data_IF_532649375587
#
_entry.id   IF_532649375587
#
_cell.length_a   1.000
_cell.length_b   1.000
_cell.length_c   1.000
_cell.angle_alpha   90.00
_cell.angle_beta   90.00
_cell.angle_gamma   90.00
#
_symmetry.space_group_name_H-M   'P 1'
#
loop_
_entity.id
_entity.type
_entity.pdbx_description
1 polymer ?
#
# COMPACT_ATOMS: atom_id res chain seq x y z
N UNK A 1 -59.64 29.34 33.85
CA UNK A 1 -60.17 29.97 35.18
C UNK A 1 -60.00 29.32 36.58
N UNK A 2 -58.82 29.93 37.38
CA UNK A 2 -58.50 29.54 38.58
C UNK A 2 -57.65 30.83 39.04
N UNK A 3 -58.15 31.42 40.27
CA UNK A 3 -57.18 32.47 40.92
C UNK A 3 -56.17 31.56 42.09
N UNK A 4 -55.21 32.14 42.49
CA UNK A 4 -54.56 32.63 43.70
C UNK A 4 -53.91 33.88 43.39
N UNK A 5 -53.55 34.52 44.91
CA UNK A 5 -52.65 35.56 45.01
C UNK A 5 -51.68 35.75 46.04
N UNK A 6 -50.87 36.65 46.49
CA UNK A 6 -50.14 37.26 46.96
C UNK A 6 -48.68 36.78 46.99
N UNK A 7 -47.30 37.15 47.17
CA UNK A 7 -47.04 38.85 47.42
C UNK A 7 -46.06 39.22 47.06
N UNK A 8 -45.50 40.59 46.88
CA UNK A 8 -44.12 40.52 47.00
C UNK A 8 -43.52 41.38 48.43
N UNK A 9 -42.26 42.10 48.39
CA UNK A 9 -41.85 42.94 47.72
C UNK A 9 -40.25 43.25 47.25
N UNK A 10 -39.64 44.47 46.91
CA UNK A 10 -38.39 44.38 47.04
C UNK A 10 -37.18 43.98 46.56
N UNK A 11 -36.06 44.69 45.55
CA UNK A 11 -35.34 45.67 45.56
C UNK A 11 -34.00 45.50 44.20
N UNK A 12 -33.44 45.86 43.70
CA UNK A 12 -34.08 47.59 42.66
C UNK A 12 -32.71 46.74 41.17
N UNK A 13 -33.44 48.31 40.04
CA UNK A 13 -32.32 48.60 39.84
C UNK A 13 -31.02 47.73 38.72
N UNK A 14 -30.96 48.21 37.12
CA UNK A 14 -31.22 48.68 36.00
C UNK A 14 -31.12 48.54 34.71
N UNK A 15 -31.57 48.99 33.80
CA UNK A 15 -31.45 48.62 32.28
C UNK A 15 -31.78 47.81 31.70
N UNK A 16 -32.22 47.49 30.23
CA UNK A 16 -32.55 48.43 29.25
C UNK A 16 -33.00 47.06 28.45
N UNK A 17 -34.25 47.06 27.80
CA UNK A 17 -35.29 47.65 27.07
C UNK A 17 -34.85 47.71 25.41
N UNK A 18 -35.22 47.48 24.19
CA UNK A 18 -36.39 46.74 23.85
C UNK A 18 -36.56 45.61 23.05
N UNK A 19 -38.19 44.99 23.33
CA UNK A 19 -38.37 43.84 22.15
C UNK A 19 -39.55 44.39 20.99
N UNK A 20 -38.98 43.67 19.76
CA UNK A 20 -40.21 44.10 18.72
C UNK A 20 -40.31 42.58 18.12
N UNK A 21 -42.05 42.14 17.36
CA UNK A 21 -41.95 41.13 17.12
C UNK A 21 -41.85 41.35 15.24
N UNK A 22 -41.96 40.10 15.11
CA UNK A 22 -42.32 39.78 13.72
C UNK A 22 -43.60 39.87 13.14
N UNK A 23 -43.47 39.76 12.13
CA UNK A 23 -45.04 39.71 11.27
C UNK A 23 -44.70 39.90 9.07
N UNK A 24 -45.82 39.23 8.84
CA UNK A 24 -46.28 39.65 7.10
C UNK A 24 -44.95 39.19 6.46
N UNK A 25 -45.64 38.62 5.41
CA UNK A 25 -45.08 37.91 3.81
C UNK A 25 -45.49 38.81 3.04
N UNK A 26 -44.23 39.10 2.69
CA UNK A 26 -44.31 39.71 0.66
C UNK A 26 -43.21 39.53 0.21
N UNK A 27 -43.04 38.84 -1.11
CA UNK A 27 -42.02 38.60 -1.91
C UNK A 27 -41.40 39.88 -2.41
N UNK A 28 -40.10 40.23 -2.34
CA UNK A 28 -39.16 41.34 -2.67
C UNK A 28 -38.63 41.18 -3.76
N UNK A 29 -38.88 41.61 -5.19
CA UNK A 29 -38.16 41.47 -6.02
C UNK A 29 -36.56 41.89 -6.15
N UNK A 30 -35.40 41.26 -6.14
CA UNK A 30 -34.20 41.60 -6.20
C UNK A 30 -33.86 41.72 -7.55
N UNK A 31 -33.45 42.86 -8.18
CA UNK A 31 -32.80 42.89 -9.46
C UNK A 31 -31.53 42.92 -9.26
N UNK A 32 -31.11 41.35 -9.64
CA UNK A 32 -29.63 41.08 -9.54
C UNK A 32 -28.57 41.82 -10.50
N UNK A 33 -28.91 42.90 -11.22
CA UNK A 33 -28.28 43.66 -11.89
C UNK A 33 -26.96 44.24 -11.11
N UNK A 34 -27.65 45.05 -10.11
CA UNK A 34 -27.24 45.69 -8.99
C UNK A 34 -26.20 44.97 -7.78
N UNK A 35 -26.57 43.57 -7.60
CA UNK A 35 -25.47 42.84 -6.59
C UNK A 35 -23.83 42.75 -7.43
N UNK A 36 -24.18 43.06 -8.91
CA UNK A 36 -22.27 42.53 -9.96
C UNK A 36 -21.63 43.38 -9.60
N UNK A 37 -21.71 44.94 -9.75
CA UNK A 37 -21.94 46.23 -9.48
C UNK A 37 -20.47 46.44 -8.12
N UNK A 38 -21.23 45.93 -7.38
CA UNK A 38 -20.39 46.44 -6.06
C UNK A 38 -19.43 45.19 -5.38
N UNK A 39 -19.50 44.11 -6.08
CA UNK A 39 -18.24 42.89 -5.96
C UNK A 39 -17.29 43.32 -6.98
N UNK A 40 -17.35 43.57 -8.38
CA UNK A 40 -16.35 44.56 -9.09
C UNK A 40 -15.34 45.61 -8.71
N UNK A 41 -16.41 46.20 -8.31
CA UNK A 41 -15.66 47.41 -7.36
C UNK A 41 -14.54 47.25 -6.64
N UNK A 42 -14.12 45.76 -5.82
CA UNK A 42 -13.46 45.42 -4.48
C UNK A 42 -12.42 44.97 -5.20
N UNK A 43 -12.82 44.28 -6.56
CA UNK A 43 -11.50 43.52 -6.82
C UNK A 43 -10.24 44.16 -7.62
N UNK A 44 -11.15 45.35 -8.45
CA UNK A 44 -10.08 46.07 -9.49
C UNK A 44 -9.00 46.60 -8.61
N UNK A 45 -9.31 47.34 -7.33
CA UNK A 45 -8.51 48.54 -6.90
C UNK A 45 -7.62 47.51 -5.83
N UNK A 46 -7.29 46.18 -6.07
CA UNK A 46 -6.38 45.23 -5.22
C UNK A 46 -5.18 44.37 -6.65
N UNK A 47 -5.26 45.30 -7.69
CA UNK A 47 -4.49 44.58 -8.69
C UNK A 47 -3.36 45.69 -9.46
N UNK A 48 -3.20 46.90 -8.65
CA UNK A 48 -2.48 48.18 -9.44
C UNK A 48 -1.32 48.42 -8.56
N UNK A 49 -0.71 47.91 -7.50
CA UNK A 49 0.48 48.02 -6.96
C UNK A 49 0.91 46.50 -6.63
N UNK A 50 1.80 45.99 -7.54
CA UNK A 50 3.49 45.88 -7.18
C UNK A 50 3.93 45.35 -8.47
N UNK A 51 4.49 46.25 -9.15
CA UNK A 51 5.38 46.48 -10.20
C UNK A 51 6.22 47.78 -10.43
N UNK A 52 7.40 47.94 -9.65
CA UNK A 52 8.74 47.04 -10.47
C UNK A 52 9.70 47.22 -9.79
N UNK A 53 10.93 46.98 -8.86
CA UNK A 53 12.03 46.96 -8.92
C UNK A 53 12.37 45.85 -9.28
N UNK A 54 13.73 46.61 -10.30
CA UNK A 54 15.15 45.54 -10.65
C UNK A 54 15.93 46.02 -9.87
N UNK A 55 16.43 44.55 -9.45
CA UNK A 55 18.27 45.25 -8.59
C UNK A 55 19.28 44.61 -9.54
N UNK A 56 20.32 44.43 -9.58
CA UNK A 56 21.47 43.92 -10.42
C UNK A 56 21.84 42.36 -10.00
N UNK A 57 22.23 41.61 -10.70
CA UNK A 57 22.76 40.24 -10.25
C UNK A 57 23.82 40.23 -9.39
N UNK A 58 23.76 40.02 -8.25
CA UNK A 58 24.76 40.04 -7.06
C UNK A 58 25.61 38.48 -7.30
N UNK A 59 26.58 38.15 -7.01
CA UNK A 59 27.33 37.14 -6.93
C UNK A 59 26.93 36.21 -5.98
N UNK A 60 27.17 34.96 -5.94
CA UNK A 60 26.83 34.04 -5.43
C UNK A 60 28.07 34.05 -3.63
N UNK A 61 28.01 34.42 -2.82
CA UNK A 61 28.61 33.53 -1.56
C UNK A 61 28.76 32.11 -1.64
N UNK A 62 30.06 31.88 -1.68
CA UNK A 62 30.09 30.19 -1.18
C UNK A 62 30.23 29.73 -0.02
N UNK A 63 29.12 28.90 0.68
CA UNK A 63 29.39 28.67 1.85
C UNK A 63 28.01 29.30 3.03
N UNK A 64 27.53 28.63 3.08
CA UNK A 64 26.33 28.13 4.82
C UNK A 64 25.28 26.66 4.15
N UNK A 65 26.44 25.42 5.09
CA UNK A 65 25.13 24.20 5.36
C UNK A 65 24.73 24.53 6.57
N UNK A 66 22.77 25.02 6.28
CA UNK A 66 22.27 25.31 7.19
C UNK A 66 22.35 23.36 7.72
N UNK A 67 22.65 22.77 8.78
CA UNK A 67 22.37 22.19 9.56
C UNK A 67 20.63 21.39 10.00
N UNK A 68 20.27 20.06 8.98
CA UNK A 68 18.92 19.10 9.33
C UNK A 68 19.75 18.86 10.52
N UNK A 69 19.64 18.71 11.45
CA UNK A 69 20.06 17.65 12.63
C UNK A 69 19.16 16.13 12.28
N UNK A 70 19.37 15.39 11.88
CA UNK A 70 19.18 14.31 11.87
C UNK A 70 20.00 13.58 11.40
N UNK A 71 20.57 12.75 11.81
CA UNK A 71 21.63 11.53 11.88
C UNK A 71 21.03 10.66 10.78
N UNK A 72 21.18 11.05 9.58
CA UNK A 72 21.19 10.00 8.61
C UNK A 72 22.70 9.14 8.55
N UNK A 73 22.37 8.02 8.96
CA UNK A 73 23.74 7.49 9.46
C UNK A 73 23.74 6.88 8.01
N UNK A 74 24.88 7.29 7.36
CA UNK A 74 25.35 7.01 5.64
C UNK A 74 25.74 5.45 6.42
N UNK A 75 25.29 4.76 5.48
CA UNK A 75 26.05 3.14 6.30
C UNK A 75 26.68 2.97 5.63
N UNK A 76 27.92 2.74 6.82
CA UNK A 76 29.54 3.31 5.91
C UNK A 76 29.77 1.16 5.69
N UNK A 77 29.33 0.86 4.75
CA UNK A 77 29.96 -0.42 4.35
C UNK A 77 31.09 -0.95 4.57
N UNK A 78 30.82 -2.01 5.65
CA UNK A 78 31.95 -2.53 6.41
C UNK A 78 32.45 -3.28 5.32
N UNK A 79 33.96 -3.75 5.74
CA UNK A 79 34.15 -5.18 4.74
C UNK A 79 33.33 -5.88 6.06
N UNK A 80 32.47 -6.46 5.41
CA UNK A 80 31.21 -7.59 5.88
C UNK A 80 32.03 -8.59 5.31
N UNK A 81 32.99 -9.72 5.82
CA UNK A 81 33.18 -10.85 5.70
C UNK A 81 31.33 -11.69 5.30
N UNK A 82 31.42 -12.00 4.20
CA UNK A 82 29.97 -12.68 3.54
C UNK A 82 30.26 -13.74 4.55
N UNK A 83 29.15 -13.53 5.15
CA UNK A 83 28.57 -14.88 5.66
C UNK A 83 28.58 -16.35 4.84
N UNK A 84 30.07 -17.14 4.98
CA UNK A 84 29.45 -18.15 4.30
C UNK A 84 28.70 -19.10 5.19
N UNK A 85 26.87 -19.31 4.85
CA UNK A 85 26.53 -20.07 4.81
C UNK A 85 26.64 -21.39 4.41
N UNK A 86 26.81 -22.42 5.16
CA UNK A 86 27.01 -23.64 4.42
C UNK A 86 26.58 -24.32 3.28
N UNK A 87 27.57 -24.65 2.46
CA UNK A 87 27.10 -25.16 1.02
C UNK A 87 25.62 -24.96 0.51
N UNK A 88 25.44 -23.96 0.49
CA UNK A 88 23.48 -23.07 0.04
C UNK A 88 23.70 -23.35 -1.89
N UNK A 89 25.01 -23.31 -2.31
CA UNK A 89 24.68 -23.32 -3.78
C UNK A 89 24.81 -25.01 -4.27
N UNK A 90 24.92 -25.98 -3.72
CA UNK A 90 24.50 -26.79 -3.49
C UNK A 90 22.71 -27.79 -3.34
N UNK A 91 22.19 -26.78 -3.05
CA UNK A 91 20.86 -27.11 -2.41
C UNK A 91 19.55 -26.33 -2.60
N UNK A 92 20.25 -24.96 -3.03
CA UNK A 92 19.25 -23.70 -2.82
C UNK A 92 19.99 -22.83 -4.02
N UNK A 93 20.10 -23.17 -5.31
CA UNK A 93 19.92 -22.50 -6.64
C UNK A 93 18.17 -21.74 -6.63
N UNK A 94 17.96 -20.46 -7.20
CA UNK A 94 16.33 -20.00 -6.77
C UNK A 94 15.69 -20.25 -7.78
N UNK A 95 16.21 -21.27 -8.68
CA UNK A 95 15.19 -22.47 -9.33
C UNK A 95 14.27 -23.67 -8.52
N UNK A 96 15.44 -23.63 -7.65
CA UNK A 96 14.73 -24.81 -6.60
C UNK A 96 13.60 -24.68 -5.59
N UNK A 97 14.21 -23.60 -5.02
CA UNK A 97 12.70 -22.71 -4.39
C UNK A 97 11.61 -22.77 -5.03
N UNK A 98 11.17 -22.30 -6.38
CA UNK A 98 10.21 -22.04 -7.06
C UNK A 98 9.62 -23.34 -8.10
N UNK A 99 10.55 -24.32 -7.98
CA UNK A 99 10.77 -25.46 -8.38
C UNK A 99 10.13 -26.33 -7.40
N UNK A 100 10.49 -26.48 -6.11
CA UNK A 100 9.81 -26.86 -4.85
C UNK A 100 8.46 -26.50 -4.16
N UNK A 101 8.11 -25.05 -4.83
CA UNK A 101 6.64 -24.31 -4.22
C UNK A 101 5.81 -25.06 -5.35
N UNK A 102 6.35 -24.45 -6.81
CA UNK A 102 5.22 -24.86 -8.17
C UNK A 102 5.01 -26.71 -8.05
N UNK A 103 6.02 -27.92 -7.28
CA UNK A 103 6.27 -28.73 -7.13
C UNK A 103 5.03 -29.13 -5.90
N UNK A 104 5.29 -28.37 -4.80
CA UNK A 104 4.58 -28.62 -3.42
C UNK A 104 2.71 -28.35 -3.92
N UNK A 105 2.65 -27.20 -4.62
CA UNK A 105 1.28 -27.37 -5.36
C UNK A 105 1.19 -28.47 -6.15
N UNK A 106 1.96 -28.82 -7.30
CA UNK A 106 1.47 -29.87 -8.54
C UNK A 106 1.81 -31.12 -7.48
N UNK A 107 2.49 -31.42 -7.15
CA UNK A 107 2.30 -32.49 -6.24
C UNK A 107 1.16 -32.53 -5.52
N UNK A 108 0.91 -31.77 -4.73
CA UNK A 108 -0.77 -31.38 -3.94
C UNK A 108 -1.87 -30.96 -4.57
N UNK A 109 -1.63 -31.16 -6.01
CA UNK A 109 -3.25 -31.21 -6.94
C UNK A 109 -2.94 -33.23 -6.89
N UNK A 110 -4.05 -33.66 -6.87
CA UNK A 110 -4.17 -35.05 -6.71
C UNK A 110 -3.96 -35.62 -8.36
N UNK A 111 -3.06 -36.61 -7.99
CA UNK A 111 -2.44 -36.86 -9.28
C UNK A 111 -3.48 -37.56 -10.61
N UNK A 112 -3.80 -36.90 -11.57
CA UNK A 112 -4.66 -37.22 -12.41
C UNK A 112 -6.65 -36.47 -12.20
N UNK A 113 -6.37 -35.70 -11.39
CA UNK A 113 -7.42 -34.80 -11.48
C UNK A 113 -6.91 -33.67 -12.48
N UNK A 114 -8.19 -33.76 -13.61
CA UNK A 114 -8.55 -32.90 -14.48
C UNK A 114 -9.51 -31.31 -14.15
N UNK A 115 -8.59 -30.14 -13.80
CA UNK A 115 -9.30 -28.73 -13.39
C UNK A 115 -9.87 -28.33 -14.58
N UNK A 116 -11.18 -28.21 -14.09
CA UNK A 116 -12.39 -28.06 -15.62
C UNK A 116 -12.57 -26.03 -15.68
N UNK A 117 -11.27 -25.67 -14.68
CA UNK A 117 -11.54 -24.25 -14.72
C UNK A 117 -10.01 -23.58 -13.85
N UNK A 118 -9.26 -22.64 -14.28
CA UNK A 118 -8.16 -22.41 -13.07
C UNK A 118 -8.65 -21.54 -11.69
N UNK A 119 -9.98 -21.56 -11.48
CA UNK A 119 -10.52 -21.35 -10.04
C UNK A 119 -10.64 -22.15 -9.63
N UNK A 120 -10.72 -23.49 -10.09
CA UNK A 120 -10.58 -24.93 -9.04
C UNK A 120 -8.58 -25.13 -8.98
N UNK A 121 -7.46 -24.28 -9.84
CA UNK A 121 -6.54 -24.36 -9.35
C UNK A 121 -5.87 -23.50 -8.61
N UNK A 122 -6.09 -22.48 -8.68
CA UNK A 122 -6.49 -21.27 -7.36
C UNK A 122 -7.28 -21.86 -6.23
N UNK A 123 -8.66 -22.01 -6.16
CA UNK A 123 -8.92 -22.74 -5.06
C UNK A 123 -8.54 -23.89 -4.02
N UNK A 124 -7.94 -24.80 -4.95
CA UNK A 124 -6.99 -25.69 -4.33
C UNK A 124 -5.60 -25.57 -3.77
N UNK A 125 -4.82 -24.46 -4.45
CA UNK A 125 -3.75 -23.75 -3.83
C UNK A 125 -3.82 -23.05 -2.49
N UNK A 126 -5.41 -22.49 -2.67
CA UNK A 126 -5.46 -21.32 -1.17
C UNK A 126 -5.85 -22.12 -0.13
N UNK A 127 -6.70 -23.57 -0.57
CA UNK A 127 -6.69 -24.58 0.43
C UNK A 127 -5.24 -25.52 1.16
N UNK A 128 -4.60 -25.51 0.19
CA UNK A 128 -2.87 -26.39 0.62
C UNK A 128 -2.45 -24.85 1.10
N UNK A 129 -2.66 -23.89 0.85
CA UNK A 129 -1.61 -22.91 1.72
C UNK A 129 -2.31 -22.15 3.41
N UNK A 130 -4.02 -21.92 3.11
CA UNK A 130 -4.43 -22.10 4.41
C UNK A 130 -3.98 -22.85 5.44
N UNK A 131 -3.50 -24.47 4.88
CA UNK A 131 -3.47 -25.65 5.75
C UNK A 131 -2.08 -25.60 6.86
N UNK A 132 -1.41 -24.82 5.51
CA UNK A 132 0.18 -24.65 5.79
C UNK A 132 0.37 -23.36 6.82
N UNK A 133 -0.58 -22.37 6.73
CA UNK A 133 -0.87 -21.03 8.12
C UNK A 133 -1.39 -21.99 9.31
N UNK A 134 -2.25 -23.01 9.28
CA UNK A 134 -2.49 -23.47 10.51
C UNK A 134 -1.03 -24.33 10.85
N UNK A 135 -0.59 -25.59 10.22
CA UNK A 135 -0.15 -26.18 10.86
C UNK A 135 1.51 -25.79 11.68
N UNK A 136 1.43 -26.34 12.94
CA UNK A 136 1.86 -25.96 14.29
C UNK A 136 3.38 -27.29 13.54
N UNK A 137 3.36 -27.49 13.46
CA UNK A 137 4.55 -28.70 13.44
C UNK A 137 5.84 -28.21 12.08
N UNK A 138 5.29 -27.41 10.90
CA UNK A 138 6.02 -27.51 9.87
C UNK A 138 6.78 -26.25 9.75
N UNK A 139 7.76 -26.41 10.91
CA UNK A 139 9.29 -25.70 10.40
C UNK A 139 9.75 -25.48 9.05
N UNK A 140 9.56 -26.46 8.11
CA UNK A 140 9.87 -26.70 6.54
C UNK A 140 9.88 -25.38 5.67
N UNK A 141 8.87 -24.41 6.01
CA UNK A 141 8.84 -23.32 4.98
C UNK A 141 9.75 -21.94 5.98
N UNK A 142 10.52 -21.95 7.00
CA UNK A 142 10.84 -20.96 7.52
C UNK A 142 12.10 -20.20 6.87
N UNK A 143 12.14 -19.20 6.43
CA UNK A 143 12.39 -18.73 5.22
C UNK A 143 13.77 -18.38 6.13
N UNK A 144 15.59 -18.64 5.40
CA UNK A 144 16.90 -18.61 5.60
C UNK A 144 16.95 -16.92 6.08
N UNK A 145 16.18 -16.08 5.08
CA UNK A 145 16.43 -14.60 5.48
C UNK A 145 15.54 -14.54 6.79
N UNK A 146 16.36 -13.81 7.46
CA UNK A 146 15.98 -13.69 9.34
C UNK A 146 16.44 -12.22 9.41
N UNK A 147 17.47 -11.33 9.22
CA UNK A 147 17.76 -10.24 9.91
C UNK A 147 17.75 -9.08 8.92
N UNK A 148 17.81 -8.04 9.49
CA UNK A 148 17.47 -6.54 9.02
C UNK A 148 18.61 -6.59 7.72
N UNK A 149 20.23 -7.27 8.02
CA UNK A 149 21.27 -6.56 7.55
C UNK A 149 21.06 -7.77 6.47
N UNK A 150 20.50 -8.55 6.16
CA UNK A 150 20.47 -9.71 5.09
C UNK A 150 20.44 -9.11 3.85
N UNK A 151 18.76 -7.54 3.93
CA UNK A 151 18.66 -7.07 2.89
C UNK A 151 20.44 -6.47 2.06
N UNK A 152 20.92 -5.65 2.74
CA UNK A 152 21.96 -4.94 2.59
C UNK A 152 23.41 -5.85 1.99
N UNK A 153 23.50 -7.51 3.15
CA UNK A 153 24.25 -8.36 1.80
C UNK A 153 23.58 -9.24 0.52
N UNK A 154 22.29 -8.89 0.37
CA UNK A 154 21.95 -9.12 -0.96
C UNK A 154 21.41 -7.50 -1.89
N UNK A 155 22.30 -6.80 -1.72
CA UNK A 155 22.04 -5.79 -2.55
C UNK A 155 20.96 -5.29 -2.70
N UNK A 156 19.88 -4.98 -1.75
CA UNK A 156 19.03 -4.30 -1.88
C UNK A 156 19.51 -2.62 -1.14
N UNK A 157 19.19 -1.75 -1.77
CA UNK A 157 19.45 -0.39 -1.45
C UNK A 157 17.98 0.44 -0.85
N UNK A 158 18.29 1.00 0.60
CA UNK A 158 16.63 1.64 1.66
C UNK A 158 16.96 3.28 0.90
N UNK A 159 15.54 3.65 -0.17
CA UNK A 159 15.50 4.88 -0.24
C UNK A 159 14.41 4.89 0.57
N UNK A 160 14.85 6.08 1.30
CA UNK A 160 13.82 6.37 2.51
C UNK A 160 12.86 7.55 1.64
N UNK A 161 11.63 7.79 2.13
CA UNK A 161 10.77 8.98 2.10
C UNK A 161 10.17 9.51 0.47
N UNK A 162 9.56 8.88 0.13
CA UNK A 162 9.02 9.57 -1.35
C UNK A 162 7.96 10.66 -0.37
N UNK A 163 8.77 11.71 -0.21
CA UNK A 163 7.95 13.00 0.30
C UNK A 163 6.86 12.90 0.08
N UNK A 164 6.49 12.83 -1.18
CA UNK A 164 4.95 13.12 -1.84
C UNK A 164 4.23 11.81 -1.73
N UNK A 165 4.84 10.90 -1.11
CA UNK A 165 4.17 9.15 -1.24
C UNK A 165 2.62 9.31 -0.18
N UNK A 166 2.20 10.78 0.56
CA UNK A 166 1.76 10.66 0.95
C UNK A 166 0.57 11.19 0.41
N UNK A 167 0.54 12.13 -0.68
CA UNK A 167 -0.31 12.89 -1.33
C UNK A 167 -0.40 11.75 -2.48
N UNK A 168 0.00 10.87 -2.74
CA UNK A 168 -0.31 9.34 -3.19
C UNK A 168 -1.33 8.43 -2.73
N UNK A 169 -1.22 8.58 -1.34
CA UNK A 169 -1.66 7.43 -0.55
C UNK A 169 -3.07 8.03 -0.03
N UNK A 170 -3.34 9.54 -0.06
CA UNK A 170 -4.91 10.20 0.27
C UNK A 170 -5.44 9.99 -0.99
N UNK A 171 -4.57 10.38 -1.89
CA UNK A 171 -5.21 10.65 -3.16
C UNK A 171 -6.06 9.03 -3.95
N UNK A 172 -5.48 7.86 -3.45
CA UNK A 172 -5.46 6.48 -4.32
C UNK A 172 -6.29 5.49 -3.23
N UNK A 173 -6.02 5.89 -1.96
CA UNK A 173 -6.68 5.22 -0.47
C UNK A 173 -7.33 5.64 0.23
N UNK A 174 -7.71 7.01 0.46
CA UNK A 174 -8.02 8.20 1.38
C UNK A 174 -9.26 7.57 2.45
N UNK A 175 -10.50 6.95 1.28
CA UNK A 175 -11.34 6.01 2.27
C UNK A 175 -11.27 5.30 3.01
N UNK A 176 -10.20 3.80 2.40
CA UNK A 176 -9.87 2.75 3.10
C UNK A 176 -8.75 2.94 4.20
N UNK A 177 -8.28 4.12 4.22
CA UNK A 177 -7.13 4.57 5.10
C UNK A 177 -7.58 5.42 6.30
N UNK A 178 -8.71 6.12 5.89
CA UNK A 178 -9.48 6.77 7.47
C UNK A 178 -10.13 5.26 7.78
N UNK A 179 -10.76 4.87 7.29
CA UNK A 179 -11.94 3.66 7.65
C UNK A 179 -11.01 2.57 8.75
N UNK A 180 -9.60 1.82 7.92
CA UNK A 180 -8.66 1.37 8.38
C UNK A 180 -7.56 1.94 9.89
N UNK A 181 -7.70 2.95 10.10
CA UNK A 181 -7.30 4.17 11.02
C UNK A 181 -5.60 4.53 10.13
N UNK A 182 -5.52 3.87 8.93
CA UNK A 182 -3.96 3.70 8.77
C UNK A 182 -3.20 5.28 9.34
N UNK A 183 -3.77 6.26 8.51
CA UNK A 183 -3.28 7.66 8.88
C UNK A 183 -3.17 7.98 10.57
N UNK A 184 -2.91 7.12 11.22
CA UNK A 184 -2.82 7.38 12.98
C UNK A 184 -1.15 7.49 13.12
N UNK A 185 -1.11 8.65 12.46
CA UNK A 185 0.35 9.52 13.22
C UNK A 185 1.85 9.02 12.68
N UNK A 186 1.95 7.73 12.87
CA UNK A 186 3.01 7.12 12.63
C UNK A 186 2.91 5.63 11.56
N UNK A 187 2.69 6.08 10.34
CA UNK A 187 2.76 5.12 9.59
C UNK A 187 4.37 5.72 8.35
N UNK A 188 4.94 4.57 8.22
CA UNK A 188 6.27 5.28 7.40
C UNK A 188 6.54 4.35 5.97
N UNK A 189 6.87 5.29 5.25
CA UNK A 189 6.42 4.84 3.72
C UNK A 189 8.70 4.32 3.27
N UNK A 190 8.66 3.26 2.84
CA UNK A 190 9.80 3.31 2.26
C UNK A 190 9.73 2.32 1.29
N UNK A 191 10.81 1.95 0.29
CA UNK A 191 10.88 1.35 -0.56
C UNK A 191 12.39 1.09 -0.65
N UNK A 192 12.70 -0.36 -1.01
CA UNK A 192 13.60 -1.10 -1.71
C UNK A 192 14.03 -1.10 -2.81
N UNK A 193 14.78 -0.98 -3.41
CA UNK A 193 15.58 -1.43 -4.50
C UNK A 193 16.95 -1.81 -4.95
N UNK A 194 16.75 -2.95 -5.91
CA UNK A 194 17.86 -4.08 -5.68
C UNK A 194 18.84 -3.29 -7.15
N UNK A 195 20.09 -3.02 -6.50
CA UNK A 195 20.73 -2.35 -6.78
C UNK A 195 22.04 -2.74 -7.96
N UNK A 196 21.44 -3.66 -9.17
CA UNK A 196 22.50 -4.26 -9.41
C UNK A 196 23.54 -4.09 -10.74
N UNK A 197 23.65 -2.98 -10.26
CA UNK A 197 24.55 -2.20 -11.23
C UNK A 197 23.85 -1.65 -12.42
N UNK A 198 22.98 -1.94 -12.90
CA UNK A 198 21.67 -1.89 -14.03
C UNK A 198 22.03 -0.03 -14.69
N UNK A 199 22.45 1.02 -13.02
CA UNK A 199 22.64 2.20 -14.24
C UNK A 199 23.43 2.47 -14.55
N UNK A 200 24.80 1.90 -14.64
CA UNK A 200 25.47 2.03 -15.90
C UNK A 200 25.63 1.82 -17.24
N UNK A 201 24.13 0.69 -17.27
CA UNK A 201 24.06 -0.32 -18.52
C UNK A 201 23.19 0.74 -19.84
N UNK A 202 22.49 2.02 -19.21
CA UNK A 202 21.64 2.58 -20.19
C UNK A 202 21.47 4.33 -19.67
N UNK A 203 21.56 5.03 -21.14
CA UNK A 203 20.81 5.95 -21.69
C UNK A 203 19.23 5.86 -21.14
N UNK A 204 18.59 5.00 -20.29
CA UNK A 204 17.22 4.58 -20.65
C UNK A 204 16.45 4.31 -19.23
N UNK A 205 15.56 4.79 -18.75
CA UNK A 205 15.17 5.19 -17.28
C UNK A 205 15.68 3.22 -16.50
N UNK A 206 16.45 3.18 -16.02
CA UNK A 206 16.63 1.81 -14.77
C UNK A 206 15.46 0.85 -15.01
N UNK A 207 15.56 0.12 -15.41
CA UNK A 207 14.75 -1.04 -14.94
C UNK A 207 14.66 -1.86 -13.44
N UNK A 208 14.78 -1.44 -13.05
CA UNK A 208 15.25 -1.45 -11.48
C UNK A 208 14.30 -2.55 -10.34
N UNK A 209 14.08 -3.70 -10.12
CA UNK A 209 13.41 -4.09 -9.47
C UNK A 209 13.34 -3.90 -7.87
N UNK A 210 11.53 -3.48 -7.52
CA UNK A 210 11.85 -2.63 -6.31
C UNK A 210 10.45 -3.01 -5.62
N UNK A 211 10.52 -3.20 -4.15
CA UNK A 211 9.18 -3.10 -3.24
C UNK A 211 8.91 -2.30 -2.70
N UNK A 212 7.74 -1.87 -2.45
CA UNK A 212 7.49 -0.30 -1.85
C UNK A 212 6.22 -0.61 -1.12
N UNK A 213 6.46 -0.07 -0.03
CA UNK A 213 4.98 -0.39 0.92
C UNK A 213 5.51 0.89 1.93
N UNK A 214 3.89 1.03 2.67
CA UNK A 214 3.96 1.63 3.77
C UNK A 214 3.65 1.09 4.84
N UNK A 215 4.10 0.98 6.36
CA UNK A 215 3.81 0.35 7.45
C UNK A 215 3.21 1.15 8.30
N UNK A 216 2.60 0.60 9.34
CA UNK A 216 1.53 1.30 10.17
C UNK A 216 1.56 0.28 11.73
N UNK A 217 2.74 0.56 12.20
CA UNK A 217 3.19 0.11 13.42
C UNK A 217 2.00 -0.31 14.32
N UNK A 218 1.47 1.23 14.02
CA UNK A 218 0.33 1.54 15.56
C UNK A 218 -1.29 0.46 15.22
N UNK A 219 -1.77 0.03 13.63
CA UNK A 219 -2.67 0.05 13.45
C UNK A 219 -2.41 -1.64 13.22
N UNK A 220 -1.05 -2.34 13.13
CA UNK A 220 -0.44 -4.04 12.98
C UNK A 220 -0.80 -4.19 11.19
N UNK A 221 -0.57 -2.65 10.35
CA UNK A 221 -1.11 -3.06 9.25
C UNK A 221 0.23 -2.74 7.91
N UNK A 222 0.32 -3.21 6.59
CA UNK A 222 1.47 -3.08 5.96
C UNK A 222 0.12 -3.08 4.62
N UNK A 223 0.68 -1.87 3.80
CA UNK A 223 0.19 -1.44 2.30
C UNK A 223 1.42 -1.61 1.26
N UNK A 224 1.25 -2.32 0.13
CA UNK A 224 1.65 -2.67 -0.59
C UNK A 224 1.75 -1.21 -1.35
N UNK A 225 2.57 -0.42 -2.43
CA UNK A 225 2.57 0.82 -2.60
C UNK A 225 2.74 0.19 -4.36
N UNK A 226 3.94 -0.91 -4.92
CA UNK A 226 4.65 -0.98 -6.00
C UNK A 226 4.98 -2.27 -5.48
N UNK A 227 5.33 -3.20 -6.55
CA UNK A 227 6.16 -4.45 -6.48
C UNK A 227 6.60 -4.56 -7.94
N UNK A 228 7.82 -4.82 -7.83
CA UNK A 228 8.70 -5.05 -9.25
C UNK A 228 9.98 -6.22 -8.96
N UNK A 229 9.90 -7.33 -9.26
CA UNK A 229 10.65 -8.44 -8.96
C UNK A 229 11.67 -9.03 -9.38
N UNK A 230 12.90 -9.20 -8.90
CA UNK A 230 14.21 -9.10 -9.74
C UNK A 230 13.73 -10.19 -10.60
N UNK A 231 13.06 -11.54 -10.62
CA UNK A 231 12.63 -12.20 -11.79
C UNK A 231 11.96 -11.60 -12.93
N UNK A 232 10.98 -10.57 -12.67
CA UNK A 232 10.11 -9.71 -13.78
C UNK A 232 11.28 -8.82 -14.56
N UNK A 233 12.15 -8.57 -14.02
CA UNK A 233 13.16 -7.03 -14.09
C UNK A 233 14.11 -8.45 -15.26
N UNK A 234 14.55 -9.63 -14.43
CA UNK A 234 15.34 -10.09 -15.44
C UNK A 234 14.50 -10.90 -17.03
N UNK A 235 13.25 -11.42 -16.43
CA UNK A 235 12.99 -11.75 -18.10
C UNK A 235 12.61 -10.71 -19.04
N UNK A 236 12.13 -9.43 -18.49
CA UNK A 236 12.14 -8.17 -19.52
C UNK A 236 13.61 -7.61 -20.36
N UNK A 237 14.62 -8.16 -19.55
CA UNK A 237 16.35 -8.14 -19.71
C UNK A 237 16.50 -8.58 -21.38
N UNK A 238 16.16 -10.49 -20.64
CA UNK A 238 16.47 -11.45 -21.49
C UNK A 238 15.80 -11.21 -22.71
N UNK A 239 14.21 -10.83 -22.76
CA UNK A 239 13.19 -10.88 -23.84
C UNK A 239 13.69 -9.38 -24.98
N UNK A 240 14.69 -8.74 -23.81
CA UNK A 240 15.46 -7.89 -24.89
C UNK A 240 16.75 -7.87 -25.90
N UNK A 241 17.01 -9.14 -25.33
CA UNK A 241 18.80 -9.66 -25.57
C UNK A 241 19.59 -8.92 -24.93
N UNK A 242 19.56 -8.52 -23.63
CA UNK A 242 20.27 -7.67 -22.99
C UNK A 242 20.38 -8.97 -21.74
N UNK A 243 21.84 -9.81 -21.71
CA UNK A 243 21.90 -10.50 -21.31
C UNK A 243 22.67 -9.56 -19.34
N UNK A 244 21.72 -9.91 -19.04
CA UNK A 244 22.11 -9.44 -17.45
C UNK A 244 23.41 -9.69 -16.62
N UNK A 245 24.01 -9.13 -16.47
CA UNK A 245 25.87 -9.07 -15.63
C UNK A 245 25.59 -10.28 -14.80
N UNK A 246 24.63 -9.94 -13.81
CA UNK A 246 24.56 -10.44 -12.41
C UNK A 246 23.30 -11.26 -12.48
N UNK A 247 23.44 -12.81 -11.90
CA UNK A 247 22.27 -13.06 -11.63
C UNK A 247 21.13 -12.32 -10.80
N UNK A 248 19.86 -13.29 -10.98
CA UNK A 248 18.59 -13.21 -9.71
C UNK A 248 19.44 -13.14 -8.01
N UNK A 249 19.07 -11.86 -7.57
CA UNK A 249 19.60 -12.33 -5.94
C UNK A 249 18.54 -13.38 -5.58
N UNK A 250 19.73 -14.50 -3.81
CA UNK A 250 18.76 -15.08 -3.32
C UNK A 250 18.04 -14.23 -2.84
N UNK A 251 17.57 -13.43 -2.19
CA UNK A 251 16.95 -12.63 -2.01
C UNK A 251 16.24 -12.07 -2.60
N UNK A 252 14.95 -12.46 -3.35
CA UNK A 252 14.44 -11.73 -4.70
C UNK A 252 12.69 -11.90 -4.34
N UNK A 253 12.36 -12.30 -3.69
CA UNK A 253 10.95 -12.66 -3.16
C UNK A 253 10.46 -11.02 -2.23
N UNK A 254 9.25 -10.57 -2.48
CA UNK A 254 8.25 -9.68 -1.69
C UNK A 254 7.70 -10.18 -0.18
N UNK A 255 7.65 -11.28 0.15
CA UNK A 255 7.15 -11.54 1.22
C UNK A 255 8.93 -11.28 2.28
N UNK A 256 9.46 -12.07 1.88
CA UNK A 256 11.28 -11.67 2.54
C UNK A 256 11.34 -10.16 2.69
N UNK A 257 11.55 -9.50 1.13
CA UNK A 257 11.81 -8.14 1.34
C UNK A 257 10.77 -7.09 2.64
N UNK A 258 9.90 -7.60 2.26
CA UNK A 258 8.70 -6.76 3.39
C UNK A 258 8.59 -7.11 4.71
N UNK A 259 9.14 -8.62 4.96
CA UNK A 259 9.18 -9.18 6.34
C UNK A 259 10.42 -8.86 7.18
N UNK A 260 11.77 -8.34 6.61
CA UNK A 260 12.07 -8.14 7.31
C UNK A 260 12.48 -6.24 7.31
N UNK A 261 11.74 -5.78 6.46
CA UNK A 261 11.18 -4.42 6.29
C UNK A 261 9.84 -4.38 8.10
N UNK A 262 9.75 -5.15 8.20
CA UNK A 262 8.15 -5.63 9.31
C UNK A 262 8.87 -5.77 10.56
N UNK A 263 10.08 -6.78 10.46
CA UNK A 263 10.75 -6.64 11.32
C UNK A 263 11.30 -5.54 12.08
N UNK A 264 12.17 -4.94 11.32
CA UNK A 264 13.19 -3.79 11.58
C UNK A 264 12.00 -2.51 12.19
N UNK A 265 10.89 -2.45 12.00
CA UNK A 265 10.23 -1.26 12.02
C UNK A 265 9.11 -1.49 13.45
N UNK A 266 8.62 -2.58 13.29
CA UNK A 266 7.72 -3.07 14.53
C UNK A 266 8.70 -3.77 15.61
N UNK A 267 9.76 -4.44 15.18
CA UNK A 267 10.24 -4.77 16.87
C UNK A 267 9.99 -5.56 18.05
N UNK A 268 9.36 -5.33 18.88
CA UNK A 268 8.38 -5.91 19.97
C UNK A 268 7.23 -6.05 19.44
N UNK A 269 6.83 -5.53 18.69
CA UNK A 269 5.47 -5.77 17.93
C UNK A 269 5.09 -6.29 16.36
N UNK A 270 6.23 -6.94 16.17
CA UNK A 270 6.11 -7.88 14.85
C UNK A 270 5.10 -8.97 14.82
N UNK A 271 4.28 -9.18 16.09
CA UNK A 271 3.20 -10.29 16.26
C UNK A 271 1.95 -9.57 16.43
N UNK A 272 2.00 -8.33 16.32
CA UNK A 272 0.65 -7.38 16.20
C UNK A 272 0.57 -7.26 14.81
N UNK A 273 0.79 -8.10 13.58
CA UNK A 273 0.11 -7.94 12.20
C UNK A 273 -1.04 -8.29 12.36
N UNK A 274 -2.39 -7.87 11.68
CA UNK A 274 -3.46 -7.83 11.39
C UNK A 274 -4.18 -7.61 10.38
N UNK A 275 -3.45 -7.02 8.98
CA UNK A 275 -3.69 -6.73 8.06
C UNK A 275 -2.64 -6.04 7.19
N UNK A 276 -2.38 -7.08 5.60
CA UNK A 276 -2.04 -7.03 4.65
C UNK A 276 -2.60 -6.34 3.71
N UNK A 277 -2.86 -5.04 3.01
CA UNK A 277 -3.29 -4.78 1.99
C UNK A 277 -2.16 -5.12 0.49
N UNK A 278 -2.56 -5.49 -0.42
CA UNK A 278 -1.85 -5.52 -1.75
C UNK A 278 -2.28 -5.43 -2.88
N UNK A 279 -2.58 -4.74 -4.08
CA UNK A 279 -2.68 -4.67 -5.46
C UNK A 279 -2.09 -5.42 -6.10
N UNK A 280 -2.55 -5.88 -7.54
CA UNK A 280 -1.97 -6.05 -9.03
C UNK A 280 -2.17 -5.21 -9.84
N UNK A 281 -1.22 -4.88 -10.78
CA UNK A 281 -1.16 -4.08 -12.04
C UNK A 281 -2.03 -5.14 -13.33
N UNK A 282 -3.06 -4.58 -13.68
CA UNK A 282 -4.15 -5.22 -14.15
C UNK A 282 -3.36 -5.28 -15.71
N UNK A 283 -2.84 -4.51 -15.93
CA UNK A 283 -1.78 -4.14 -17.12
C UNK A 283 -1.00 -5.67 -17.45
N UNK A 284 -0.88 -6.53 -16.60
CA UNK A 284 -0.14 -7.86 -16.53
C UNK A 284 -0.97 -9.04 -16.98
N UNK A 285 -0.34 -10.14 -17.42
CA UNK A 285 -1.61 -11.58 -17.17
C UNK A 285 -1.77 -11.88 -15.96
N UNK A 286 -0.83 -11.82 -14.94
CA UNK A 286 -1.07 -12.28 -13.42
C UNK A 286 -2.33 -10.94 -13.42
N UNK A 287 -2.31 -10.09 -13.35
CA UNK A 287 -3.16 -9.01 -12.95
C UNK A 287 -5.02 -9.17 -13.55
N UNK A 288 -4.79 -9.36 -14.83
CA UNK A 288 -6.37 -9.91 -15.36
C UNK A 288 -6.78 -11.19 -15.05
N UNK A 289 -6.06 -12.20 -14.92
CA UNK A 289 -6.27 -13.55 -13.73
C UNK A 289 -6.97 -13.30 -12.65
N UNK A 290 -5.90 -12.27 -11.82
CA UNK A 290 -6.90 -11.50 -10.45
C UNK A 290 -7.52 -11.66 -10.33
N UNK A 291 -8.32 -10.45 -11.66
CA UNK A 291 -9.44 -9.70 -11.83
C UNK A 291 -10.40 -10.35 -11.92
N UNK A 292 -10.32 -11.72 -13.09
CA UNK A 292 -10.86 -12.86 -12.76
C UNK A 292 -11.73 -14.02 -11.66
N UNK A 293 -10.55 -14.16 -11.56
CA UNK A 293 -10.99 -14.57 -9.77
C UNK A 293 -11.92 -13.83 -8.57
N UNK A 294 -11.54 -12.40 -9.01
CA UNK A 294 -11.88 -11.53 -7.87
C UNK A 294 -13.74 -11.41 -8.69
N UNK A 295 -13.95 -10.99 -9.81
CA UNK A 295 -15.28 -11.09 -9.98
C UNK A 295 -16.38 -12.54 -9.96
N UNK A 296 -15.64 -13.87 -9.95
CA UNK A 296 -16.18 -14.97 -9.84
C UNK A 296 -16.12 -15.07 -8.02
N UNK A 297 -15.41 -14.63 -7.87
CA UNK A 297 -15.55 -14.72 -5.69
C UNK A 297 -16.65 -13.74 -5.40
N UNK A 298 -17.00 -12.36 -5.96
CA UNK A 298 -18.12 -11.63 -5.82
C UNK A 298 -19.35 -11.92 -6.67
N UNK A 299 -19.46 -13.03 -7.26
CA UNK A 299 -20.69 -13.35 -8.18
C UNK A 299 -20.92 -11.57 -8.85
N UNK A 300 -19.88 -10.95 -9.31
CA UNK A 300 -20.24 -9.25 -10.05
C UNK A 300 -19.22 -8.58 -10.42
N UNK A 301 -19.50 -8.60 -11.48
CA UNK A 301 -18.78 -8.06 -12.93
C UNK A 301 -18.00 -6.34 -11.76
N UNK A 302 -16.15 -5.86 -12.27
CA UNK A 302 -15.25 -5.67 -11.50
C UNK A 302 -15.70 -3.96 -11.63
N UNK A 303 -16.68 -3.32 -12.30
CA UNK A 303 -17.30 -1.85 -12.48
C UNK A 303 -18.15 -1.74 -11.09
N UNK A 304 -18.33 -2.88 -10.33
CA UNK A 304 -19.24 -2.87 -9.12
C UNK A 304 -18.03 -2.73 -7.41
N UNK A 305 -16.90 -2.64 -7.27
CA UNK A 305 -15.59 -3.17 -6.93
C UNK A 305 -15.60 -1.39 -6.49
N UNK A 306 -16.47 -0.69 -6.14
CA UNK A 306 -15.74 1.00 -6.20
C UNK A 306 -15.75 1.20 -4.57
N UNK A 307 -14.70 1.89 -4.50
CA UNK A 307 -14.43 2.19 -2.76
C UNK A 307 -14.32 1.16 -1.69
N UNK A 308 -13.73 1.24 -0.47
CA UNK A 308 -13.48 0.69 0.11
C UNK A 308 -14.31 0.18 0.99
N UNK A 309 -15.31 1.27 1.68
CA UNK A 309 -16.63 0.66 2.20
C UNK A 309 -17.61 -0.25 1.55
N UNK A 310 -18.20 0.01 0.64
CA UNK A 310 -18.95 -0.92 0.37
C UNK A 310 -18.97 -2.27 -0.13
N UNK A 311 -17.83 -2.78 0.10
CA UNK A 311 -17.58 -4.41 -0.27
C UNK A 311 -17.55 -5.43 0.89
N UNK A 312 -18.34 -6.42 1.13
CA UNK A 312 -18.43 -7.33 2.46
C UNK A 312 -16.93 -8.28 2.62
N UNK A 313 -16.77 -8.73 3.66
CA UNK A 313 -15.29 -9.34 4.14
C UNK A 313 -15.86 -11.63 3.53
N UNK A 314 -15.06 -11.53 2.71
CA UNK A 314 -14.97 -12.92 1.99
C UNK A 314 -14.08 -13.98 3.35
N UNK A 315 -14.73 -14.78 3.78
CA UNK A 315 -14.34 -15.63 4.83
C UNK A 315 -13.25 -16.45 3.65
N UNK A 316 -12.00 -16.72 4.60
CA UNK A 316 -10.73 -16.80 3.74
C UNK A 316 -10.78 -18.95 3.54
N UNK A 317 -11.70 -19.28 4.47
CA UNK A 317 -11.92 -20.86 4.26
C UNK A 317 -13.24 -21.34 3.38
N UNK A 318 -13.38 -20.26 2.83
CA UNK A 318 -14.64 -20.45 1.74
C UNK A 318 -14.09 -20.93 0.81
N UNK A 319 -15.08 -20.94 -0.06
CA UNK A 319 -14.29 -21.78 -1.98
C UNK A 319 -13.75 -20.37 -2.39
N UNK A 320 -14.14 -18.90 -2.24
CA UNK A 320 -14.28 -18.07 -3.13
C UNK A 320 -12.78 -17.41 -2.18
N UNK A 321 -12.83 -17.85 -0.74
CA UNK A 321 -11.60 -17.22 -0.23
C UNK A 321 -10.21 -17.60 -0.39
N UNK A 322 -10.23 -18.87 -0.73
CA UNK A 322 -9.40 -19.85 -1.29
C UNK A 322 -8.86 -19.49 -2.77
N UNK A 323 -9.69 -19.50 -3.64
CA UNK A 323 -9.39 -18.81 -4.93
C UNK A 323 -8.47 -17.72 -4.57
N UNK A 324 -9.20 -16.64 -4.10
CA UNK A 324 -8.42 -15.47 -3.50
C UNK A 324 -6.90 -15.37 -3.25
N UNK A 325 -6.85 -16.37 -2.09
CA UNK A 325 -5.41 -16.69 -1.47
C UNK A 325 -4.48 -17.15 -2.53
N UNK A 326 -5.30 -18.02 -3.32
CA UNK A 326 -4.22 -18.38 -4.34
C UNK A 326 -3.86 -18.01 -5.48
N UNK A 327 -4.23 -16.71 -5.69
CA UNK A 327 -3.53 -15.47 -6.68
C UNK A 327 -2.42 -15.41 -6.24
N UNK A 328 -1.65 -14.79 -7.05
CA UNK A 328 -0.51 -14.09 -7.07
C UNK A 328 -0.02 -12.93 -5.93
N UNK A 329 -1.18 -12.35 -5.82
CA UNK A 329 -1.35 -11.40 -4.80
C UNK A 329 -1.35 -11.99 -3.37
N UNK A 330 -2.40 -13.30 -3.12
CA UNK A 330 -3.09 -14.11 -1.87
C UNK A 330 -1.50 -14.81 -1.39
N UNK A 331 -1.07 -15.42 -2.33
CA UNK A 331 0.01 -16.25 -2.02
C UNK A 331 1.02 -15.49 -1.59
N UNK A 332 2.20 -14.25 -2.06
CA UNK A 332 2.28 -13.38 -1.66
C UNK A 332 2.41 -12.92 0.25
N UNK A 333 1.16 -12.64 0.87
CA UNK A 333 0.94 -12.42 1.31
C UNK A 333 0.78 -13.98 2.52
N UNK A 334 0.40 -15.05 2.05
CA UNK A 334 0.30 -15.94 2.38
C UNK A 334 1.96 -16.60 3.10
N UNK A 335 2.73 -16.29 1.90
CA UNK A 335 4.29 -16.68 1.81
C UNK A 335 5.32 -15.81 3.09
N UNK A 336 4.66 -14.33 3.45
CA UNK A 336 5.37 -14.00 4.81
C UNK A 336 4.57 -14.22 6.19
N UNK A 337 3.29 -14.81 6.13
CA UNK A 337 2.93 -15.59 7.26
C UNK A 337 3.66 -16.96 7.18
N UNK A 338 3.66 -17.54 6.54
CA UNK A 338 3.90 -19.11 6.26
C UNK A 338 5.93 -19.26 7.26
N UNK A 339 6.50 -18.46 5.87
CA UNK A 339 7.69 -18.32 5.82
C UNK A 339 8.74 -17.54 6.89
N UNK A 340 7.66 -16.93 7.68
CA UNK A 340 8.15 -15.74 8.71
C UNK A 340 7.97 -16.17 10.19
N UNK A 341 7.04 -17.80 10.04
CA UNK A 341 6.14 -18.24 11.73
C UNK A 341 6.72 -18.18 12.88
N UNK A 342 8.01 -18.16 12.75
CA UNK A 342 9.14 -18.24 14.23
C UNK A 342 9.03 -17.01 14.45
N UNK A 343 9.02 -16.02 13.56
CA UNK A 343 9.01 -14.71 14.02
C UNK A 343 7.08 -13.90 14.73
N UNK A 344 6.64 -14.38 13.47
CA UNK A 344 5.61 -13.94 13.63
C UNK A 344 4.85 -14.27 14.29
N UNK A 345 4.87 -15.52 14.69
CA UNK A 345 3.63 -16.77 15.64
C UNK A 345 2.69 -17.33 14.16
N UNK A 346 1.66 -18.26 15.07
CA UNK A 346 1.17 -19.07 13.86
C UNK A 346 -0.14 -17.97 13.60
N UNK A 347 0.27 -17.54 11.94
CA UNK A 347 -0.95 -16.88 11.84
C UNK A 347 -1.36 -17.04 10.76
N UNK A 348 -2.78 -16.58 10.13
CA UNK A 348 -3.78 -16.70 9.24
C UNK A 348 -4.44 -15.79 8.98
N UNK A 349 -4.19 -15.84 7.27
CA UNK A 349 -5.63 -14.67 6.68
C UNK A 349 -7.19 -15.25 6.96
N UNK A 350 -7.54 -14.58 7.65
CA UNK A 350 -9.12 -15.31 8.76
C UNK A 350 -10.04 -14.61 7.07
N UNK A 351 -9.95 -13.42 6.56
CA UNK A 351 -11.30 -12.25 5.93
C UNK A 351 -10.14 -11.63 4.74
N UNK A 352 -10.78 -11.95 3.55
CA UNK A 352 -10.55 -10.95 2.45
C UNK A 352 -11.29 -10.18 1.98
N UNK A 353 -11.08 -8.69 1.76
CA UNK A 353 -11.92 -7.75 1.06
C UNK A 353 -11.78 -7.27 -0.05
N UNK A 354 -12.26 -7.50 -0.98
CA UNK A 354 -11.96 -6.72 -2.69
C UNK A 354 -11.97 -5.26 -2.44
N UNK A 355 -11.43 -4.45 -2.87
CA UNK A 355 -11.81 -3.21 -3.31
C UNK A 355 -10.81 -2.89 -5.20
N UNK A 356 -11.59 -2.31 -5.96
CA UNK A 356 -10.55 -1.00 -6.49
C UNK A 356 -10.20 0.11 -6.17
N UNK A 357 -8.96 0.43 -6.41
CA UNK A 357 -8.80 2.12 -5.51
C UNK A 357 -9.05 2.60 -6.83
N UNK A 358 -10.19 3.46 -6.03
CA UNK A 358 -10.50 4.83 -6.68
C UNK A 358 -9.77 5.77 -7.27
N UNK A 359 -9.70 5.45 -8.88
CA UNK A 359 -8.48 6.11 -9.60
C UNK A 359 -9.65 7.33 -9.53
N UNK A 360 -8.91 8.79 -9.18
CA UNK A 360 -9.04 9.92 -9.58
C UNK A 360 -9.04 9.81 -11.14
N UNK A 361 -10.15 11.15 -11.80
CA UNK A 361 -10.23 10.83 -13.21
C UNK A 361 -9.00 11.63 -13.89
N UNK A 362 -8.06 11.76 -13.30
CA UNK A 362 -7.00 12.05 -13.50
C UNK A 362 -5.92 11.02 -14.20
N UNK A 363 -6.03 9.86 -14.08
CA UNK A 363 -5.62 8.94 -14.28
C UNK A 363 -5.92 8.29 -15.98
N UNK A 364 -6.31 9.30 -16.57
CA UNK A 364 -6.53 9.07 -18.12
C UNK A 364 -4.42 9.24 -18.73
N UNK A 365 -4.14 7.55 -18.67
CA UNK A 365 -2.62 7.82 -19.74
C UNK A 365 -2.59 8.15 -20.77
N UNK A 366 -2.10 9.72 -20.55
CA UNK A 366 -1.75 10.92 -21.52
C UNK A 366 -1.41 10.36 -23.21
N UNK A 367 -0.73 8.55 -23.39
CA UNK A 367 -1.10 8.05 -24.43
C UNK A 367 -2.50 7.27 -25.25
N UNK A 368 -3.13 6.67 -23.56
CA UNK A 368 -3.66 5.46 -24.06
C UNK A 368 -5.50 5.83 -23.69
N UNK A 369 -5.49 6.78 -23.07
CA UNK A 369 -6.80 6.74 -21.97
C UNK A 369 -7.83 6.00 -21.56
N UNK A 370 -6.85 4.27 -21.58
CA UNK A 370 -7.32 3.51 -20.74
C UNK A 370 -7.58 3.85 -19.10
N UNK A 371 -7.70 4.13 -18.16
CA UNK A 371 -8.10 4.42 -16.92
C UNK A 371 -8.14 2.41 -15.95
N UNK A 372 -7.29 1.96 -15.79
CA UNK A 372 -7.06 0.54 -15.31
C UNK A 372 -6.84 0.64 -13.86
N UNK A 373 -7.81 0.64 -13.13
CA UNK A 373 -7.73 0.59 -11.21
C UNK A 373 -6.59 -0.59 -11.22
N UNK A 374 -5.94 -0.84 -9.88
CA UNK A 374 -5.42 -2.02 -9.86
C UNK A 374 -6.49 -2.56 -8.93
N UNK A 375 -7.02 -3.63 -8.89
CA UNK A 375 -7.59 -5.21 -8.14
C UNK A 375 -7.04 -5.33 -6.83
N UNK A 376 -7.48 -4.55 -5.39
CA UNK A 376 -6.99 -4.53 -3.93
C UNK A 376 -7.70 -5.78 -3.39
N UNK A 377 -6.68 -6.19 -2.51
CA UNK A 377 -6.97 -7.54 -1.75
C UNK A 377 -6.44 -6.84 -0.32
N UNK A 378 -7.78 -6.40 0.78
CA UNK A 378 -7.21 -6.25 2.32
C UNK A 378 -7.48 -7.64 3.04
N UNK A 379 -6.40 -8.37 3.49
CA UNK A 379 -5.90 -9.71 4.02
C UNK A 379 -6.41 -9.52 5.47
N UNK A 380 -7.00 -9.68 5.97
CA UNK A 380 -7.34 -9.52 7.66
C UNK A 380 -6.72 -10.97 7.92
N UNK A 381 -5.80 -10.55 9.36
CA UNK A 381 -4.92 -11.51 9.82
C UNK A 381 -5.20 -11.65 11.47
N UNK A 382 -5.29 -13.06 11.73
CA UNK A 382 -5.43 -13.14 13.23
C UNK A 382 -4.59 -14.38 13.34
N UNK A 383 -4.55 -15.09 15.01
CA UNK A 383 -4.14 -16.01 15.24
C UNK A 383 -5.04 -17.38 15.30
N UNK A 384 -4.20 -18.38 15.36
CA UNK A 384 -4.73 -19.64 14.51
C UNK A 384 -5.22 -20.40 16.07
#
# INVERSE_FOLDING_TARGET
>A
MFHFLFSSPERTCTNCVITFLAFVHQPLRIDTTKAYICVLLVWTISFVFTHTTLSPPHKRPDGLRGRSDIEVNTIHRPNSKRKVYPDSESLFNSKSWKETWEKLLSDGLPQGMAFESEWQVYECRGGQILEQMRDEYKTEFQSLWMFFDDLADNDWVLHESFGTGWTFLDKFYGSAMDDLNFMGSKTQIYAWYWDAELQELADNPVVSASYAAAYSIQAGAILELSSTSPRYVFDQLEAKGILPINSIPSLSQWADVTFLSWERFAKDKVKDINLIIRGSDLRTDEGELTLEVAERALERGAWQFKGFQEMDKIIASSEAGKALLGTPIGTGVSLFLIEHKAQLGRKEVTHIKIFLMDSPQDLVDWKTHDVVSPVSYAFYIDDC
#
